data_IF_937553272534
#
_entry.id   IF_937553272534
#
_cell.length_a   1.000
_cell.length_b   1.000
_cell.length_c   1.000
_cell.angle_alpha   90.00
_cell.angle_beta   90.00
_cell.angle_gamma   90.00
#
_symmetry.space_group_name_H-M   'P 1'
#
loop_
_entity.id
_entity.type
_entity.pdbx_description
1 polymer ?
#
# COMPACT_ATOMS: atom_id res chain seq x y z
N UNK A 1 6.50 -3.93 -33.51
CA UNK A 1 6.58 -2.85 -32.25
C UNK A 1 5.65 -2.69 -31.66
N UNK A 2 5.69 -2.73 -30.29
CA UNK A 2 4.13 -2.64 -29.49
C UNK A 2 3.94 -1.29 -29.34
N UNK A 3 2.63 -0.99 -30.03
CA UNK A 3 2.26 0.04 -29.88
C UNK A 3 2.30 0.89 -29.02
N UNK A 4 2.54 2.65 -28.93
CA UNK A 4 2.69 2.77 -27.29
C UNK A 4 0.71 3.47 -26.39
N UNK A 5 -0.01 3.25 -27.24
CA UNK A 5 -1.08 3.92 -26.95
C UNK A 5 -1.64 2.58 -25.69
N UNK A 6 -1.98 1.23 -26.64
CA UNK A 6 -2.33 -0.03 -25.54
C UNK A 6 -1.29 -0.11 -24.94
N UNK A 7 -0.09 0.13 -24.80
CA UNK A 7 0.94 -0.16 -23.37
C UNK A 7 0.44 0.63 -22.32
N UNK A 8 0.16 1.85 -22.86
CA UNK A 8 -0.14 3.14 -21.97
C UNK A 8 -1.69 2.46 -20.97
N UNK A 9 -2.76 1.75 -21.21
CA UNK A 9 -3.97 1.67 -21.14
C UNK A 9 -3.57 0.46 -20.63
N UNK A 10 -2.89 -0.69 -20.75
CA UNK A 10 -3.14 -2.11 -20.35
C UNK A 10 -2.24 -1.85 -19.05
N UNK A 11 -0.88 -1.15 -19.03
CA UNK A 11 -0.33 -1.13 -17.70
C UNK A 11 -1.32 -0.10 -16.41
N UNK A 12 -2.07 0.86 -16.88
CA UNK A 12 -2.74 1.52 -15.84
C UNK A 12 -3.51 0.45 -15.67
N UNK A 13 -4.49 -0.14 -16.09
CA UNK A 13 -5.43 -0.96 -15.80
C UNK A 13 -4.22 -2.06 -14.92
N UNK A 14 -3.65 -2.96 -15.41
CA UNK A 14 -2.80 -3.72 -14.32
C UNK A 14 -2.27 -2.81 -13.00
N UNK A 15 -1.46 -1.67 -12.79
CA UNK A 15 -1.53 -1.00 -11.58
C UNK A 15 -3.02 -1.04 -10.95
N UNK A 16 -3.64 -0.62 -11.65
CA UNK A 16 -5.22 -0.56 -10.79
C UNK A 16 -5.12 -1.61 -10.15
N UNK A 17 -5.51 -2.98 -10.96
CA UNK A 17 -5.67 -4.16 -10.15
C UNK A 17 -5.39 -4.74 -9.66
N UNK A 18 -3.65 -4.63 -9.62
CA UNK A 18 -2.87 -5.03 -8.63
C UNK A 18 -2.91 -4.42 -7.56
N UNK A 19 -3.82 -3.37 -6.95
CA UNK A 19 -4.62 -2.78 -5.38
C UNK A 19 -6.15 -3.39 -5.46
N UNK A 20 -6.80 -3.35 -6.30
CA UNK A 20 -8.11 -3.47 -6.37
C UNK A 20 -8.61 -4.15 -7.39
N UNK A 21 -8.82 -5.53 -7.42
CA UNK A 21 -9.04 -6.60 -5.78
C UNK A 21 -7.96 -7.09 -5.60
N UNK A 22 -6.88 -7.54 -6.39
CA UNK A 22 -5.78 -8.40 -5.96
C UNK A 22 -4.77 -7.83 -4.50
N UNK A 23 -4.46 -6.66 -4.24
CA UNK A 23 -3.53 -6.16 -3.71
C UNK A 23 -3.93 -5.88 -2.18
N UNK A 24 -4.36 -7.23 -1.44
CA UNK A 24 -4.61 -7.02 -0.23
C UNK A 24 -3.71 -6.57 1.00
N UNK A 25 -2.50 -6.63 0.47
CA UNK A 25 -1.57 -5.66 1.58
C UNK A 25 -2.00 -4.51 1.65
N UNK A 26 -1.66 -3.72 0.55
CA UNK A 26 -2.10 -2.17 -0.04
C UNK A 26 -3.16 -2.14 0.32
N UNK A 27 -4.00 -2.70 0.35
CA UNK A 27 -5.65 -2.75 0.87
C UNK A 27 -5.48 -2.41 2.69
N UNK A 28 -4.83 -3.49 3.02
CA UNK A 28 -5.22 -3.70 4.30
C UNK A 28 -4.03 -2.19 4.95
N UNK A 29 -2.62 -2.12 4.68
CA UNK A 29 -2.02 -0.93 4.81
C UNK A 29 -2.76 0.41 4.98
N UNK A 30 -3.15 0.51 3.44
CA UNK A 30 -4.13 1.97 3.20
C UNK A 30 -5.21 1.84 4.58
N UNK A 31 -6.38 0.74 4.65
CA UNK A 31 -7.10 0.58 5.82
C UNK A 31 -6.87 1.22 7.13
N UNK A 32 -5.42 0.66 7.75
CA UNK A 32 -4.82 0.82 8.45
C UNK A 32 -4.37 2.28 8.50
N UNK A 33 -3.96 3.23 7.55
CA UNK A 33 -3.60 4.21 7.62
C UNK A 33 -4.98 4.88 7.86
N UNK A 34 -6.18 5.04 7.05
CA UNK A 34 -7.40 5.42 7.25
C UNK A 34 -8.07 5.72 8.94
N UNK A 35 -7.74 4.05 9.51
CA UNK A 35 -8.36 4.01 10.40
C UNK A 35 -7.17 4.81 12.06
N UNK A 36 -6.40 5.40 10.96
CA UNK A 36 -5.52 6.47 12.31
C UNK A 36 -5.80 7.92 12.21
N UNK A 37 -6.27 8.05 11.45
CA UNK A 37 -6.70 9.43 11.35
C UNK A 37 -7.80 9.84 10.56
N UNK A 38 -8.89 10.36 10.35
CA UNK A 38 -9.99 10.76 9.72
C UNK A 38 -9.69 12.63 8.70
N UNK A 39 -8.53 12.73 8.74
CA UNK A 39 -8.47 13.35 7.94
C UNK A 39 -7.52 13.25 6.32
N UNK A 40 -8.90 13.92 5.26
CA UNK A 40 -8.61 12.61 4.50
C UNK A 40 -7.03 13.59 3.20
N UNK A 41 -6.62 14.99 3.26
CA UNK A 41 -5.55 15.31 2.81
C UNK A 41 -3.72 14.75 3.37
N UNK A 42 -3.81 14.39 4.59
CA UNK A 42 -2.85 13.78 5.24
C UNK A 42 -2.49 12.77 4.47
N UNK A 43 -3.96 11.79 4.54
CA UNK A 43 -4.27 10.49 3.63
C UNK A 43 -3.57 9.85 2.55
N UNK A 44 -4.13 11.29 1.90
CA UNK A 44 -3.67 11.26 0.65
C UNK A 44 -2.13 11.54 -0.31
N UNK A 45 -1.66 12.58 1.16
CA UNK A 45 -0.37 12.84 0.74
C UNK A 45 0.87 11.44 1.40
N UNK A 46 0.04 10.38 2.49
CA UNK A 46 0.53 8.77 2.57
C UNK A 46 0.82 8.48 1.74
N UNK A 47 -0.64 8.40 0.85
CA UNK A 47 -0.81 7.27 -0.20
C UNK A 47 0.11 7.76 -1.77
N UNK A 48 0.34 8.99 -1.78
CA UNK A 48 1.37 9.72 -2.96
C UNK A 48 2.86 8.89 -2.46
N UNK A 49 3.10 9.67 -1.41
CA UNK A 49 4.96 9.03 -0.98
C UNK A 49 4.89 7.99 -1.04
N UNK A 50 4.21 6.52 -0.56
CA UNK A 50 4.25 5.69 -0.96
C UNK A 50 4.48 4.87 -2.24
N UNK A 51 3.13 5.30 -2.96
CA UNK A 51 3.45 5.25 -4.98
C UNK A 51 4.97 5.40 -4.74
N UNK A 52 5.12 6.74 -4.34
CA UNK A 52 6.67 7.19 -5.02
C UNK A 52 7.87 6.35 -4.64
N UNK A 53 7.71 6.62 -3.44
CA UNK A 53 8.73 5.52 -3.01
C UNK A 53 8.81 3.63 -3.86
N UNK A 54 7.69 2.96 -3.92
CA UNK A 54 7.29 1.74 -4.66
C UNK A 54 7.55 2.16 -5.83
N UNK A 55 7.48 2.97 -6.82
CA UNK A 55 7.76 3.37 -7.70
C UNK A 55 9.35 3.36 -8.28
N UNK A 56 10.05 3.96 -7.31
CA UNK A 56 11.46 4.11 -7.26
C UNK A 56 11.80 3.07 -6.68
N UNK A 57 11.84 1.89 -6.04
CA UNK A 57 12.54 0.36 -5.58
C UNK A 57 11.87 -0.29 -6.92
N UNK A 58 10.52 -0.45 -7.54
CA UNK A 58 10.29 -1.39 -8.74
C UNK A 58 11.08 -1.48 -9.98
N UNK A 59 11.56 0.40 -10.08
CA UNK A 59 12.41 0.56 -10.89
C UNK A 59 13.06 0.18 -10.89
N UNK A 60 13.79 0.41 -9.94
CA UNK A 60 15.61 -0.13 -9.79
C UNK A 60 15.27 -1.90 -9.77
N UNK A 61 14.25 -2.55 -9.16
CA UNK A 61 14.37 -4.35 -9.37
C UNK A 61 14.23 -4.18 -11.08
N UNK A 62 13.31 -3.90 -11.32
CA UNK A 62 12.85 -4.40 -13.21
C UNK A 62 14.65 -4.01 -14.05
N UNK A 63 15.10 -2.95 -13.27
CA UNK A 63 16.36 -3.28 -13.79
C UNK A 63 17.28 -3.93 -13.80
N UNK A 64 16.83 -4.21 -12.73
CA UNK A 64 18.14 -5.54 -12.12
C UNK A 64 19.09 -4.68 -11.45
N UNK A 65 18.94 -3.55 -10.86
CA UNK A 65 20.19 -2.81 -10.21
C UNK A 65 19.93 -3.06 -8.82
N UNK A 66 18.80 -3.69 -7.88
CA UNK A 66 18.00 -4.10 -6.63
C UNK A 66 17.81 -5.10 -6.95
N UNK A 67 18.45 -6.34 -6.19
CA UNK A 67 17.60 -7.97 -6.11
C UNK A 67 17.71 -8.09 -4.45
N UNK A 68 16.35 -8.29 -3.87
CA UNK A 68 16.68 -8.90 -2.42
C UNK A 68 15.08 -10.05 -2.60
N UNK A 69 15.73 -11.32 -2.21
CA UNK A 69 15.07 -12.19 -2.18
C UNK A 69 13.37 -12.11 -1.19
N UNK A 70 12.72 -12.70 -1.94
CA UNK A 70 10.90 -12.73 -1.87
C UNK A 70 10.65 -12.99 0.01
N UNK A 71 11.02 -14.12 0.00
CA UNK A 71 10.89 -14.58 1.71
C UNK A 71 11.67 -13.39 2.77
N UNK A 72 12.46 -12.23 2.41
CA UNK A 72 13.07 -11.54 3.59
C UNK A 72 11.83 -10.23 2.70
N UNK A 73 11.92 -9.70 1.67
CA UNK A 73 10.44 -8.74 1.51
C UNK A 73 9.00 -8.97 1.85
N UNK A 74 8.74 -10.29 1.69
CA UNK A 74 7.05 -10.28 1.67
C UNK A 74 6.73 -10.57 3.06
N UNK A 75 7.83 -11.12 4.13
CA UNK A 75 7.65 -10.87 5.52
C UNK A 75 7.25 -9.38 6.35
N UNK A 76 8.37 -8.65 5.82
CA UNK A 76 8.65 -7.14 6.19
C UNK A 76 7.39 -6.41 5.80
N UNK A 77 7.00 -6.50 4.54
CA UNK A 77 5.39 -5.96 3.77
C UNK A 77 4.58 -6.54 4.71
N UNK A 78 4.81 -7.85 5.58
CA UNK A 78 3.29 -8.05 6.40
C UNK A 78 3.08 -7.50 7.47
N UNK A 79 4.63 -7.36 7.85
CA UNK A 79 5.22 -7.10 9.30
C UNK A 79 4.97 -5.16 9.14
N UNK A 80 5.05 -4.57 7.94
CA UNK A 80 4.66 -3.45 7.71
C UNK A 80 2.82 -3.02 7.83
N UNK A 81 2.59 -3.55 7.16
CA UNK A 81 0.87 -3.89 8.08
C UNK A 81 0.12 -3.71 9.66
N UNK A 82 1.08 -5.27 10.23
CA UNK A 82 0.61 -5.26 11.57
C UNK A 82 1.22 -3.90 12.32
N UNK A 83 2.46 -3.24 11.92
CA UNK A 83 3.27 -1.73 12.67
C UNK A 83 2.06 -0.81 12.47
N UNK A 84 1.64 -0.54 11.76
CA UNK A 84 0.59 0.60 11.05
C UNK A 84 -0.67 0.31 12.27
N UNK A 85 -1.47 -1.09 11.69
CA UNK A 85 -2.26 -1.46 13.32
C UNK A 85 -2.15 -1.39 14.86
N UNK A 86 -0.56 -1.89 15.01
CA UNK A 86 -0.29 -1.61 16.55
C UNK A 86 -0.18 0.09 16.87
N UNK A 87 0.28 1.18 15.70
CA UNK A 87 0.18 2.41 15.87
C UNK A 87 -1.12 2.90 15.89
N UNK A 88 -1.71 2.59 15.58
CA UNK A 88 -2.66 3.41 15.34
C UNK A 88 -4.14 2.96 17.09
N UNK A 89 -3.79 1.87 17.17
CA UNK A 89 -4.11 1.29 18.21
C UNK A 89 -3.33 1.91 19.65
N UNK A 90 -2.46 1.75 19.53
CA UNK A 90 -1.45 3.02 20.33
C UNK A 90 -1.94 4.22 20.81
N UNK A 91 -1.82 4.74 19.71
CA UNK A 91 -2.68 6.00 19.55
C UNK A 91 -4.22 6.05 20.18
N UNK A 92 -5.21 5.50 19.48
CA UNK A 92 -6.66 5.50 19.84
C UNK A 92 -6.41 5.57 21.87
N UNK A 93 -5.47 4.14 22.28
CA UNK A 93 -5.46 3.77 23.61
C UNK A 93 -5.34 5.04 24.60
N UNK A 94 -3.70 5.97 23.71
CA UNK A 94 -3.48 7.29 24.45
C UNK A 94 -3.90 8.46 24.32
N UNK A 95 -5.49 8.65 23.16
CA UNK A 95 -6.04 10.26 22.13
C UNK A 95 -4.58 10.73 21.90
N UNK A 96 -3.56 10.23 21.66
CA UNK A 96 -2.22 10.81 20.58
C UNK A 96 -3.06 10.61 19.26
N UNK A 97 -2.21 12.09 18.46
CA UNK A 97 -2.05 12.35 17.11
C UNK A 97 -1.17 11.40 16.23
N UNK A 98 -1.02 10.75 15.32
CA UNK A 98 -0.16 10.03 14.17
C UNK A 98 1.39 10.49 14.32
N UNK A 99 2.54 9.88 14.44
CA UNK A 99 3.42 10.06 14.78
C UNK A 99 3.97 11.13 13.66
N UNK A 100 4.71 12.33 14.01
CA UNK A 100 5.63 13.27 13.06
C UNK A 100 6.24 12.25 12.07
N UNK A 101 6.89 11.25 12.26
CA UNK A 101 7.66 10.51 11.52
C UNK A 101 6.70 9.65 10.35
N UNK A 102 5.34 9.57 10.52
CA UNK A 102 4.71 8.61 9.51
C UNK A 102 4.41 8.79 8.69
N UNK A 103 4.89 9.60 7.41
CA UNK A 103 5.37 10.00 6.22
C UNK A 103 6.49 9.11 5.91
N UNK A 104 7.78 9.08 6.38
CA UNK A 104 9.47 8.29 6.48
C UNK A 104 8.72 7.27 6.71
N UNK A 105 7.67 6.59 7.42
CA UNK A 105 8.17 5.11 8.00
C UNK A 105 6.55 4.45 6.62
N UNK A 106 5.39 5.42 6.10
CA UNK A 106 4.93 4.67 4.70
C UNK A 106 5.91 4.90 3.62
N UNK A 107 6.85 5.97 3.57
CA UNK A 107 7.42 5.95 2.35
C UNK A 107 8.51 4.82 2.75
N UNK A 108 9.16 4.29 3.56
CA UNK A 108 9.74 3.33 3.62
C UNK A 108 9.25 1.50 3.52
N UNK A 109 8.20 2.25 3.75
CA UNK A 109 6.94 0.69 3.49
C UNK A 109 6.87 0.49 2.07
N UNK A 110 6.64 2.15 1.43
CA UNK A 110 6.52 1.90 0.42
C UNK A 110 7.59 1.26 -1.05
N UNK A 111 8.67 1.65 -0.40
CA UNK A 111 10.35 0.97 -0.85
C UNK A 111 9.87 -0.49 -0.57
N UNK A 112 9.30 -1.24 0.49
CA UNK A 112 9.83 -2.97 0.68
C UNK A 112 8.49 -3.35 -0.02
N UNK A 113 7.06 -2.54 -0.81
CA UNK A 113 6.64 -2.98 -1.42
C UNK A 113 6.85 -2.74 -3.18
N UNK A 114 7.53 -2.03 -3.45
CA UNK A 114 8.20 -1.82 -4.70
C UNK A 114 8.61 -3.03 -5.27
N UNK A 115 10.15 -3.56 -3.96
CA UNK A 115 10.42 -4.77 -4.99
C UNK A 115 9.30 -5.98 -4.42
N UNK A 116 8.44 -6.22 -3.75
CA UNK A 116 7.73 -7.46 -3.69
C UNK A 116 7.30 -7.55 -4.91
N UNK A 117 6.94 -6.85 -6.09
CA UNK A 117 6.48 -6.82 -7.16
C UNK A 117 6.86 -7.25 -7.98
N UNK A 118 8.15 -6.61 -8.02
CA UNK A 118 9.04 -6.63 -9.11
C UNK A 118 9.04 -7.95 -9.96
N UNK A 119 9.40 -9.29 -9.20
CA UNK A 119 9.13 -10.46 -9.82
C UNK A 119 7.95 -10.91 -10.95
N UNK A 120 7.07 -10.47 -10.15
CA UNK A 120 5.73 -10.67 -10.91
C UNK A 120 5.78 -10.07 -12.24
N UNK A 121 6.09 -8.38 -12.47
CA UNK A 121 6.47 -7.45 -13.07
C UNK A 121 6.72 -7.81 -14.41
N UNK A 122 8.04 -8.72 -13.94
CA UNK A 122 9.38 -9.08 -14.99
C UNK A 122 8.54 -10.08 -15.67
N UNK A 123 7.96 -11.04 -15.15
CA UNK A 123 7.29 -12.37 -15.84
C UNK A 123 5.97 -12.33 -16.82
N UNK A 124 5.02 -10.54 -16.55
CA UNK A 124 4.50 -10.19 -17.50
C UNK A 124 5.29 -9.84 -18.97
N UNK A 125 6.67 -9.84 -19.41
CA UNK A 125 7.17 -9.10 -19.99
C UNK A 125 6.98 -7.54 -20.30
N UNK A 126 7.89 -6.94 -19.84
CA UNK A 126 7.70 -5.30 -20.03
C UNK A 126 8.07 -5.35 -21.60
N UNK A 127 7.89 -3.77 -22.04
CA UNK A 127 7.63 -3.78 -23.34
C UNK A 127 9.24 -2.97 -23.45
N UNK A 128 10.43 -3.45 -23.91
CA UNK A 128 11.19 -2.99 -23.66
C UNK A 128 11.44 -1.83 -24.30
N UNK A 129 11.14 -1.29 -25.49
CA UNK A 129 10.65 -0.06 -26.40
C UNK A 129 9.61 0.88 -25.67
N UNK A 130 9.10 0.74 -24.27
CA UNK A 130 8.02 1.47 -23.87
C UNK A 130 8.61 1.37 -22.20
N UNK A 131 8.94 1.12 -21.56
CA UNK A 131 9.62 0.08 -20.26
C UNK A 131 8.96 1.76 -18.76
N UNK A 132 9.69 2.84 -19.74
CA UNK A 132 9.10 4.03 -18.98
C UNK A 132 7.97 4.65 -18.42
N UNK A 133 7.27 4.77 -20.05
CA UNK A 133 5.97 4.63 -19.96
C UNK A 133 5.00 3.80 -19.30
N UNK A 134 5.38 2.24 -19.63
CA UNK A 134 4.78 1.13 -18.65
C UNK A 134 4.55 1.09 -17.17
N UNK A 135 6.11 1.57 -17.14
CA UNK A 135 5.91 1.62 -15.32
C UNK A 135 5.22 2.93 -14.60
N UNK A 136 5.60 4.05 -15.43
CA UNK A 136 4.65 5.07 -15.11
C UNK A 136 2.97 5.17 -15.44
N UNK A 137 2.27 4.71 -16.27
CA UNK A 137 1.24 4.25 -16.36
C UNK A 137 0.43 3.15 -15.33
N UNK A 138 1.79 1.99 -15.16
CA UNK A 138 1.17 1.28 -13.89
C UNK A 138 1.42 1.78 -12.43
N UNK A 139 2.31 2.80 -12.58
CA UNK A 139 2.10 3.53 -10.96
C UNK A 139 1.19 4.37 -10.87
N UNK A 140 0.45 4.93 -12.02
CA UNK A 140 -0.49 6.19 -11.84
C UNK A 140 -1.80 5.30 -12.08
N UNK A 141 -2.15 3.86 -12.05
CA UNK A 141 -2.92 2.85 -11.82
C UNK A 141 -2.99 2.47 -10.48
N UNK A 142 -1.60 2.10 -9.93
CA UNK A 142 -1.39 2.02 -8.30
C UNK A 142 -1.65 3.21 -7.69
N UNK A 143 -1.99 4.41 -7.93
CA UNK A 143 -2.40 5.42 -6.68
C UNK A 143 -3.67 5.62 -6.91
N UNK A 144 -4.45 5.74 -8.41
CA UNK A 144 -5.77 5.12 -8.29
C UNK A 144 -6.15 4.41 -8.02
N UNK A 145 -5.49 3.34 -7.79
CA UNK A 145 -5.98 2.03 -6.90
C UNK A 145 -6.32 2.19 -5.26
N UNK A 146 -5.68 2.77 -4.67
CA UNK A 146 -4.83 3.20 -3.16
C UNK A 146 -5.76 4.04 -3.51
N UNK A 147 -6.43 5.24 -3.96
CA UNK A 147 -7.25 6.76 -3.42
C UNK A 147 -8.11 6.06 -3.71
N UNK A 148 -8.66 5.04 -4.48
CA UNK A 148 -9.90 4.18 -4.34
C UNK A 148 -10.49 3.52 -3.40
N UNK A 149 -9.77 2.96 -2.95
CA UNK A 149 -9.66 2.31 -1.84
C UNK A 149 -10.14 3.26 -0.28
N UNK A 150 -8.83 4.16 -0.22
CA UNK A 150 -9.10 5.64 0.65
C UNK A 150 -10.39 5.77 0.09
N UNK A 151 -10.91 6.66 -0.29
CA UNK A 151 -12.52 6.81 -1.06
C UNK A 151 -14.00 6.45 -0.02
N UNK A 152 -13.62 4.89 -1.20
CA UNK A 152 -14.42 3.91 -0.43
C UNK A 152 -14.73 4.23 0.53
N UNK A 153 -13.36 3.94 1.34
CA UNK A 153 -13.80 3.82 3.08
C UNK A 153 -14.12 4.91 4.17
N UNK A 154 -13.49 6.27 3.04
CA UNK A 154 -13.92 7.59 3.24
C UNK A 154 -15.54 7.43 3.47
N UNK A 155 -16.26 7.27 2.29
CA UNK A 155 -17.45 7.08 1.55
C UNK A 155 -18.54 6.86 2.50
N UNK A 156 -18.17 5.76 3.10
CA UNK A 156 -19.34 4.79 4.01
C UNK A 156 -18.47 5.49 5.58
N UNK A 157 -17.36 5.66 5.80
CA UNK A 157 -17.80 6.01 7.15
C UNK A 157 -17.79 7.16 8.14
N UNK A 158 -17.10 8.55 6.50
CA UNK A 158 -17.00 9.71 7.04
C UNK A 158 -18.01 10.20 8.19
N UNK A 159 -19.28 10.64 7.62
CA UNK A 159 -20.56 10.69 8.81
C UNK A 159 -20.46 10.34 10.24
N UNK A 160 -19.37 8.69 10.69
CA UNK A 160 -19.48 8.57 11.69
C UNK A 160 -18.35 9.25 12.46
N UNK A 161 -17.72 9.75 12.04
CA UNK A 161 -15.87 10.06 12.70
C UNK A 161 -16.62 11.32 13.69
N UNK A 162 -17.74 11.97 13.94
CA UNK A 162 -18.06 12.14 15.31
C UNK A 162 -18.91 11.72 16.58
N UNK A 163 -19.09 10.73 15.90
CA UNK A 163 -19.66 9.60 17.10
C UNK A 163 -18.76 9.12 17.73
N UNK A 164 -19.56 9.44 19.21
CA UNK A 164 -18.60 8.75 20.69
C UNK A 164 -18.06 7.42 20.31
N UNK A 165 -18.73 6.34 19.70
CA UNK A 165 -19.06 5.09 19.21
C UNK A 165 -17.69 4.63 18.57
N UNK A 166 -17.61 5.46 17.73
CA UNK A 166 -16.73 5.41 16.62
C UNK A 166 -15.32 4.72 16.94
N UNK A 167 -14.54 5.25 17.61
CA UNK A 167 -13.38 4.83 18.14
C UNK A 167 -13.45 3.07 18.46
N UNK A 168 -14.31 3.09 19.50
CA UNK A 168 -14.61 1.89 20.39
C UNK A 168 -14.90 0.59 18.97
N UNK A 169 -15.76 1.30 18.23
CA UNK A 169 -16.73 0.14 17.51
C UNK A 169 -15.99 0.30 16.45
N UNK A 170 -15.31 0.84 15.53
CA UNK A 170 -15.07 0.68 14.36
C UNK A 170 -13.00 0.37 14.19
N UNK A 171 -12.69 1.57 14.90
CA UNK A 171 -11.18 1.93 14.35
C UNK A 171 -10.72 1.01 15.71
N UNK A 172 -10.47 0.48 16.99
CA UNK A 172 -10.35 -0.49 17.37
C UNK A 172 -10.70 -2.03 16.82
N UNK A 173 -11.69 -2.53 16.40
CA UNK A 173 -11.97 -3.90 16.08
C UNK A 173 -11.26 -4.31 14.46
N UNK A 174 -11.44 -2.54 13.47
CA UNK A 174 -10.21 -2.78 12.85
C UNK A 174 -9.18 -2.92 12.42
N UNK A 175 -8.41 -1.97 13.36
CA UNK A 175 -7.10 -2.22 13.17
C UNK A 175 -6.73 -3.15 13.87
N UNK A 176 -7.44 -4.15 15.56
CA UNK A 176 -6.99 -5.31 15.87
C UNK A 176 -6.71 -6.26 14.66
N UNK A 177 -8.13 -6.48 13.75
CA UNK A 177 -7.73 -7.57 12.60
C UNK A 177 -6.64 -7.45 12.00
N UNK A 178 -7.08 -6.04 11.13
CA UNK A 178 -5.39 -5.71 10.29
C UNK A 178 -4.24 -6.33 10.93
N UNK A 179 -4.12 -6.33 12.39
CA UNK A 179 -2.67 -6.63 12.98
C UNK A 179 -2.58 -7.79 13.10
N UNK A 180 -3.52 -8.43 13.68
CA UNK A 180 -3.85 -9.88 13.24
C UNK A 180 -3.73 -10.32 12.26
N UNK A 181 -4.37 -9.97 11.31
CA UNK A 181 -3.95 -10.68 9.50
C UNK A 181 -1.85 -10.29 9.52
N UNK A 182 -1.58 -9.11 9.51
CA UNK A 182 -0.64 -8.70 9.20
C UNK A 182 0.40 -9.62 9.96
N UNK A 183 0.52 -9.94 11.59
CA UNK A 183 1.80 -10.96 12.07
C UNK A 183 1.26 -12.33 11.77
N UNK A 184 -0.07 -12.55 11.18
CA UNK A 184 -0.59 -14.09 10.86
C UNK A 184 0.53 -14.32 9.66
N UNK A 185 0.51 -13.43 8.68
CA UNK A 185 1.03 -13.59 7.12
C UNK A 185 2.41 -13.13 7.29
N UNK A 186 2.79 -12.75 8.39
CA UNK A 186 4.08 -12.69 8.52
C UNK A 186 5.13 -13.38 9.13
N UNK A 187 4.11 -14.62 9.38
CA UNK A 187 4.67 -16.07 10.31
C UNK A 187 4.58 -17.14 9.07
N UNK A 188 3.61 -16.94 8.60
CA UNK A 188 3.24 -17.72 7.03
C UNK A 188 4.37 -17.62 5.78
N UNK A 189 4.60 -16.06 6.06
CA UNK A 189 5.84 -16.16 5.24
C UNK A 189 7.05 -16.53 5.35
N UNK A 190 7.31 -16.18 6.94
CA UNK A 190 8.33 -16.70 7.08
C UNK A 190 8.81 -18.09 7.42
N UNK A 191 8.02 -19.05 7.37
CA UNK A 191 8.09 -20.28 7.80
C UNK A 191 7.80 -20.93 5.98
N UNK A 192 7.26 -20.57 4.92
CA UNK A 192 7.43 -20.96 3.54
C UNK A 192 5.86 -21.77 3.51
#
# INVERSE_FOLDING_TARGET
MTDFWPTVGDYLILGFEHILPRGLDHILFILGLFLSTTRLMPLIWQVTAFTLAHSLTLALAVLGLVTVPAHIVEPLIALSIAAVAAETLWQHSRGRPPSRWRPVIVFAFGLLHGLGFAGVLMELGLPTGALAAALASFNIGVELGQIAVLLIAWALLHRFFARPWYGRAVVVPGAALIGATGLYWTVERILG
#
